data_IF_880192347422
#
_entry.id   IF_880192347422
#
_cell.length_a   1.000
_cell.length_b   1.000
_cell.length_c   1.000
_cell.angle_alpha   90.00
_cell.angle_beta   90.00
_cell.angle_gamma   90.00
#
_symmetry.space_group_name_H-M   'P 1'
#
loop_
_entity.id
_entity.type
_entity.pdbx_description
1 polymer ?
#
# COMPACT_ATOMS: atom_id res chain seq x y z
N UNK A 1 21.95 -11.31 -5.58
CA UNK A 1 21.19 -10.94 -6.25
C UNK A 1 19.93 -10.29 -5.33
N UNK A 2 20.41 -9.13 -4.48
CA UNK A 2 19.92 -7.99 -3.56
C UNK A 2 19.87 -6.68 -3.72
N UNK A 3 19.97 -6.55 -4.89
CA UNK A 3 20.32 -5.15 -5.21
C UNK A 3 18.48 -4.18 -5.49
N UNK A 4 17.66 -4.77 -5.21
CA UNK A 4 16.17 -4.40 -6.08
C UNK A 4 15.37 -4.30 -5.02
N UNK A 5 15.78 -4.76 -4.11
CA UNK A 5 14.41 -4.62 -2.70
C UNK A 5 14.42 -3.66 -2.13
N UNK A 6 15.59 -2.69 -1.95
CA UNK A 6 15.73 -1.84 -1.06
C UNK A 6 15.47 -0.01 -1.92
N UNK A 7 15.08 -0.48 -3.49
CA UNK A 7 14.19 0.63 -4.12
C UNK A 7 12.89 1.31 -3.94
N UNK A 8 12.21 -0.18 -3.53
CA UNK A 8 10.99 0.15 -3.17
C UNK A 8 10.08 0.96 -2.03
N UNK A 9 11.14 0.75 -1.23
CA UNK A 9 10.96 1.20 -0.12
C UNK A 9 11.28 2.86 0.83
N UNK A 10 12.20 3.34 -1.33
CA UNK A 10 12.49 4.50 -1.19
C UNK A 10 11.62 5.39 -1.57
N UNK A 11 10.92 5.57 -1.78
CA UNK A 11 9.22 6.24 -3.04
C UNK A 11 9.00 6.33 -2.02
N UNK A 12 8.51 5.90 -0.58
CA UNK A 12 7.64 6.95 0.30
C UNK A 12 8.75 8.20 1.04
N UNK A 13 8.83 8.83 -0.06
CA UNK A 13 9.62 9.89 0.24
C UNK A 13 8.59 11.42 0.37
N UNK A 14 8.18 11.98 1.42
CA UNK A 14 7.16 12.46 1.69
C UNK A 14 7.43 13.61 0.62
N UNK A 15 6.14 13.74 -0.21
CA UNK A 15 5.95 14.43 -1.46
C UNK A 15 4.45 15.43 -0.42
N UNK A 16 6.10 16.55 -0.13
CA UNK A 16 4.94 18.21 0.74
C UNK A 16 4.94 18.58 -1.23
N UNK A 17 4.33 17.79 -1.92
CA UNK A 17 4.67 18.73 -3.35
C UNK A 17 2.79 20.18 -3.16
N UNK A 18 3.66 21.12 -3.51
CA UNK A 18 3.25 22.21 -3.68
C UNK A 18 2.31 22.00 -5.33
N UNK A 19 1.50 22.49 -5.70
CA UNK A 19 0.79 22.41 -6.96
C UNK A 19 1.75 22.82 -7.81
N UNK A 20 2.01 21.61 -8.84
CA UNK A 20 2.97 22.05 -10.06
C UNK A 20 1.56 22.89 -11.05
N UNK A 21 1.58 23.96 -11.13
CA UNK A 21 1.25 24.59 -12.36
C UNK A 21 1.81 24.28 -13.11
N UNK A 22 0.79 23.49 -14.39
CA UNK A 22 1.09 22.94 -15.50
C UNK A 22 1.16 23.95 -17.24
N UNK A 23 2.76 24.55 -17.00
CA UNK A 23 3.00 25.49 -17.84
C UNK A 23 2.57 24.59 -19.34
N UNK A 24 1.44 25.50 -19.86
CA UNK A 24 1.18 25.05 -21.19
C UNK A 24 2.39 25.46 -22.06
N UNK A 25 2.82 24.25 -22.76
CA UNK A 25 3.62 24.23 -23.71
C UNK A 25 3.36 24.46 -25.09
N UNK A 26 2.71 25.98 -25.04
CA UNK A 26 2.65 26.26 -26.84
C UNK A 26 3.34 26.20 -27.66
N UNK A 27 3.46 24.51 -28.58
CA UNK A 27 4.70 24.22 -29.49
C UNK A 27 3.72 25.38 -30.46
N UNK A 28 5.34 25.69 -31.31
CA UNK A 28 4.76 26.71 -32.68
C UNK A 28 4.43 25.94 -33.55
N UNK A 29 3.21 26.00 -34.26
CA UNK A 29 2.89 24.75 -35.81
C UNK A 29 1.53 24.40 -35.31
N UNK A 30 0.34 24.52 -36.06
CA UNK A 30 -0.77 23.96 -36.08
C UNK A 30 -1.42 23.40 -35.06
N UNK A 31 -2.72 23.74 -34.99
CA UNK A 31 -3.54 23.46 -33.79
C UNK A 31 -3.81 21.90 -34.18
N UNK A 32 -3.96 20.38 -33.78
CA UNK A 32 -3.96 19.10 -34.44
C UNK A 32 -4.96 18.83 -34.63
N UNK A 33 -6.29 19.89 -33.85
CA UNK A 33 -7.60 19.66 -33.76
C UNK A 33 -8.38 20.61 -34.51
N UNK A 34 -7.70 21.28 -35.01
CA UNK A 34 -8.71 22.43 -36.17
C UNK A 34 -9.63 21.37 -37.11
N UNK A 35 -10.67 21.85 -36.59
CA UNK A 35 -12.11 21.70 -37.36
C UNK A 35 -12.31 21.05 -38.53
N UNK A 36 -11.36 19.94 -39.02
CA UNK A 36 -11.29 19.49 -40.35
C UNK A 36 -12.29 18.59 -40.21
N UNK A 37 -12.87 17.84 -40.44
CA UNK A 37 -14.13 16.34 -40.55
C UNK A 37 -13.03 16.00 -41.97
N UNK A 38 -12.48 14.97 -41.24
CA UNK A 38 -11.75 14.44 -42.00
C UNK A 38 -11.91 12.49 -41.52
N UNK A 39 -13.04 12.08 -42.22
CA UNK A 39 -13.58 10.63 -42.33
C UNK A 39 -12.11 9.68 -42.01
N UNK A 40 -11.39 9.45 -41.19
CA UNK A 40 -10.49 8.27 -40.83
C UNK A 40 -10.33 7.82 -39.15
N UNK A 41 -10.50 6.61 -39.54
CA UNK A 41 -10.06 5.97 -37.96
C UNK A 41 -9.29 6.26 -37.53
N UNK A 42 -10.05 6.99 -36.19
CA UNK A 42 -8.56 7.43 -35.10
C UNK A 42 -8.53 9.01 -35.22
N UNK A 43 -9.41 9.82 -34.61
CA UNK A 43 -9.29 10.96 -34.36
C UNK A 43 -8.68 11.18 -32.75
N UNK A 44 -7.29 11.79 -33.04
CA UNK A 44 -6.47 11.61 -31.42
C UNK A 44 -7.29 12.82 -30.51
N UNK A 45 -8.49 13.91 -31.14
CA UNK A 45 -8.91 14.74 -30.40
C UNK A 45 -10.19 14.64 -30.31
N UNK A 46 -10.78 13.54 -30.79
CA UNK A 46 -12.41 13.10 -29.66
C UNK A 46 -11.89 13.33 -28.44
N UNK A 47 -12.55 14.21 -27.53
CA UNK A 47 -12.39 14.45 -25.73
C UNK A 47 -13.31 13.02 -25.43
N UNK A 48 -13.48 12.13 -25.82
CA UNK A 48 -13.70 10.79 -25.21
C UNK A 48 -12.33 9.27 -25.26
N UNK A 49 -11.29 10.08 -25.77
CA UNK A 49 -10.18 9.22 -25.37
C UNK A 49 -8.95 9.68 -24.10
N UNK A 50 -9.98 10.03 -23.01
CA UNK A 50 -9.72 9.64 -21.71
C UNK A 50 -9.00 8.04 -21.59
N UNK A 51 -7.65 7.83 -21.56
CA UNK A 51 -7.21 6.42 -21.12
C UNK A 51 -6.94 5.56 -22.09
N UNK A 52 -5.76 6.27 -22.86
CA UNK A 52 -4.91 5.00 -23.28
C UNK A 52 -4.16 4.46 -22.22
N UNK A 53 -4.08 4.34 -21.10
CA UNK A 53 -3.58 3.85 -19.76
C UNK A 53 -3.38 1.95 -20.28
N UNK A 54 -2.57 1.59 -20.80
CA UNK A 54 -1.98 0.06 -20.88
C UNK A 54 -2.68 -0.79 -20.11
N UNK A 55 -3.76 -0.63 -19.07
CA UNK A 55 -4.51 -1.68 -18.29
C UNK A 55 -5.81 -1.35 -18.44
N UNK A 56 -6.42 -1.81 -18.64
CA UNK A 56 -8.18 -2.06 -18.98
C UNK A 56 -8.37 -2.11 -17.25
N UNK A 57 -8.48 -0.70 -16.87
CA UNK A 57 -9.05 -0.66 -15.61
C UNK A 57 -10.11 0.28 -15.93
N UNK A 58 -11.64 -0.03 -16.78
CA UNK A 58 -12.73 1.17 -16.67
C UNK A 58 -13.17 0.91 -15.58
N UNK A 59 -12.61 1.76 -15.06
CA UNK A 59 -13.17 2.57 -13.46
C UNK A 59 -12.26 3.65 -12.92
N UNK A 60 -12.13 4.96 -13.83
CA UNK A 60 -10.98 6.24 -13.68
C UNK A 60 -11.65 6.69 -12.66
N UNK A 61 -11.30 5.76 -11.33
CA UNK A 61 -11.24 6.84 -10.17
C UNK A 61 -10.10 7.09 -9.95
N UNK A 62 -9.66 8.58 -10.58
CA UNK A 62 -8.38 8.78 -11.00
C UNK A 62 -8.06 9.62 -8.92
N UNK A 63 -7.93 8.78 -8.22
CA UNK A 63 -7.75 9.36 -6.75
C UNK A 63 -6.35 9.75 -6.47
N UNK A 64 -6.05 10.11 -5.60
CA UNK A 64 -4.27 10.77 -5.01
C UNK A 64 -3.35 9.93 -4.96
N UNK A 65 -4.25 8.32 -4.55
CA UNK A 65 -2.96 7.43 -4.49
C UNK A 65 -2.91 6.65 -5.51
N UNK A 66 -1.20 6.68 -5.60
CA UNK A 66 -1.00 5.60 -6.60
C UNK A 66 -0.58 4.25 -6.51
N UNK A 67 -1.60 3.86 -7.47
CA UNK A 67 -1.29 2.03 -7.41
C UNK A 67 -0.02 1.93 -6.84
N UNK A 68 -0.34 1.41 -5.28
CA UNK A 68 0.98 0.21 -5.05
C UNK A 68 1.34 -1.07 -6.05
N UNK A 69 2.27 -0.92 -6.63
CA UNK A 69 3.10 -1.86 -7.41
C UNK A 69 2.89 -3.22 -6.84
N UNK A 70 2.17 -3.92 -7.72
CA UNK A 70 2.68 -5.81 -7.49
C UNK A 70 4.12 -5.74 -7.80
N UNK A 71 4.71 -7.01 -7.19
CA UNK A 71 6.08 -7.45 -7.56
C UNK A 71 6.13 -7.86 -8.72
N UNK A 72 7.21 -8.00 -9.49
CA UNK A 72 7.30 -8.37 -10.98
C UNK A 72 8.03 -10.28 -10.35
N UNK A 73 6.83 -11.27 -11.12
CA UNK A 73 7.76 -12.20 -10.75
C UNK A 73 7.10 -12.93 -9.41
N UNK A 74 6.86 -14.14 -9.74
CA UNK A 74 6.40 -14.88 -8.42
C UNK A 74 8.19 -16.28 -7.84
N UNK A 75 8.60 -15.14 -7.41
CA UNK A 75 9.86 -15.91 -6.17
C UNK A 75 8.72 -16.35 -5.33
N UNK A 76 8.00 -17.29 -5.21
CA UNK A 76 7.80 -18.35 -3.83
C UNK A 76 8.69 -18.53 -2.91
N UNK A 77 8.19 -18.41 -1.85
CA UNK A 77 8.69 -18.82 -0.75
C UNK A 77 8.55 -18.38 0.25
N UNK A 78 9.38 -18.47 1.59
CA UNK A 78 9.36 -18.28 3.03
C UNK A 78 10.66 -17.80 3.40
N UNK A 79 11.27 -16.99 3.53
CA UNK A 79 12.41 -16.26 4.66
C UNK A 79 12.32 -15.44 5.45
N UNK A 80 13.06 -15.89 6.43
CA UNK A 80 13.13 -14.95 7.68
C UNK A 80 15.07 -14.93 8.09
N UNK A 81 14.46 -13.55 8.37
CA UNK A 81 16.14 -12.92 8.88
C UNK A 81 16.22 -12.34 10.19
N UNK A 82 16.54 -12.57 11.09
CA UNK A 82 16.93 -12.49 12.44
C UNK A 82 18.15 -12.09 12.87
N UNK A 83 18.47 -10.46 13.46
CA UNK A 83 19.40 -10.43 13.90
C UNK A 83 18.98 -9.26 15.53
N UNK A 84 20.15 -9.38 16.28
CA UNK A 84 19.70 -9.61 17.68
C UNK A 84 19.37 -10.29 18.70
N UNK A 85 18.62 -10.37 19.73
CA UNK A 85 18.33 -11.01 20.55
C UNK A 85 16.47 -11.45 20.72
N UNK A 86 16.04 -12.75 21.01
CA UNK A 86 14.66 -12.73 21.65
C UNK A 86 13.66 -12.51 20.52
N UNK A 87 14.04 -12.30 19.14
CA UNK A 87 13.15 -12.36 18.18
C UNK A 87 12.52 -13.04 17.52
N UNK A 88 11.04 -13.34 17.71
CA UNK A 88 9.84 -14.31 16.93
C UNK A 88 9.38 -13.68 15.33
N UNK A 89 9.58 -14.92 14.47
CA UNK A 89 9.14 -14.84 13.45
C UNK A 89 8.57 -16.62 13.24
N UNK A 90 7.50 -16.41 12.32
CA UNK A 90 6.61 -17.10 11.93
C UNK A 90 6.01 -17.12 10.41
N UNK A 91 6.10 -17.65 9.50
CA UNK A 91 5.42 -17.70 8.13
C UNK A 91 4.88 -18.87 8.60
N UNK A 92 3.59 -18.88 8.12
CA UNK A 92 2.49 -19.63 7.71
C UNK A 92 2.00 -19.93 5.95
N UNK A 93 2.68 -20.71 4.78
CA UNK A 93 1.91 -20.48 3.45
C UNK A 93 1.09 -21.98 3.29
N UNK A 94 -0.20 -21.82 2.97
CA UNK A 94 -0.84 -23.19 2.43
C UNK A 94 -0.47 -23.66 0.95
N UNK A 95 0.47 -22.35 0.36
CA UNK A 95 0.29 -22.93 -1.00
C UNK A 95 1.87 -22.76 -1.52
N UNK A 96 2.10 -22.89 -2.38
CA UNK A 96 3.44 -22.53 -2.91
C UNK A 96 3.78 -21.30 -3.69
N UNK A 97 2.72 -20.78 -3.98
CA UNK A 97 2.83 -19.58 -4.94
C UNK A 97 2.58 -18.28 -3.90
N UNK A 98 2.85 -18.48 -2.55
CA UNK A 98 2.84 -17.67 -1.61
C UNK A 98 4.31 -17.09 -1.49
N UNK A 99 4.67 -15.83 -1.47
CA UNK A 99 5.85 -15.19 -0.73
C UNK A 99 5.79 -14.62 0.48
N UNK A 100 6.66 -14.94 1.27
CA UNK A 100 6.73 -14.08 2.49
C UNK A 100 7.92 -13.73 2.94
N UNK A 101 8.34 -12.44 3.44
CA UNK A 101 9.66 -11.91 3.91
C UNK A 101 9.46 -11.26 5.04
N UNK A 102 10.36 -12.05 6.17
CA UNK A 102 10.42 -11.38 7.18
C UNK A 102 11.98 -10.96 8.16
N UNK A 103 11.86 -9.48 8.10
CA UNK A 103 13.06 -9.18 8.65
C UNK A 103 12.82 -8.66 9.80
N UNK A 104 13.57 -9.00 11.09
CA UNK A 104 13.90 -8.39 12.43
C UNK A 104 15.45 -8.25 12.78
N UNK A 105 15.13 -7.08 13.16
CA UNK A 105 16.84 -6.46 13.82
C UNK A 105 16.24 -5.49 14.96
N UNK A 106 17.23 -6.19 15.78
CA UNK A 106 16.68 -5.70 17.65
C UNK A 106 16.84 -6.78 17.93
N UNK A 107 15.75 -6.33 19.28
CA UNK A 107 15.30 -7.36 20.41
C UNK A 107 13.96 -7.47 20.73
N UNK A 108 13.72 -8.87 20.77
CA UNK A 108 12.06 -9.04 21.29
C UNK A 108 11.02 -8.79 20.02
N UNK A 109 11.10 -8.51 18.77
CA UNK A 109 10.25 -8.12 17.83
C UNK A 109 9.23 -9.48 17.79
N UNK A 110 8.12 -9.84 17.40
CA UNK A 110 7.55 -10.15 17.29
C UNK A 110 6.52 -10.02 15.50
N UNK A 111 6.88 -11.06 14.46
CA UNK A 111 6.15 -11.23 13.65
C UNK A 111 5.79 -12.67 13.01
N UNK A 112 4.20 -12.33 12.38
CA UNK A 112 3.86 -14.05 12.08
C UNK A 112 2.48 -13.46 10.85
N UNK A 113 2.87 -13.94 9.92
CA UNK A 113 2.03 -14.24 8.67
C UNK A 113 1.98 -15.48 8.25
N UNK A 114 0.42 -15.48 8.06
CA UNK A 114 -0.16 -16.22 7.74
C UNK A 114 -1.01 -16.29 6.27
N UNK A 115 -0.47 -16.97 5.32
CA UNK A 115 -1.12 -16.79 3.51
C UNK A 115 -1.68 -17.97 3.50
N UNK A 116 -3.06 -17.70 2.80
CA UNK A 116 -3.63 -19.37 2.54
C UNK A 116 -4.36 -18.35 1.11
N UNK A 117 -5.04 -19.57 0.86
CA UNK A 117 -6.51 -19.54 -0.57
C UNK A 117 -5.54 -20.00 -1.49
N UNK A 118 -6.16 -19.98 -2.69
CA UNK A 118 -5.67 -20.11 -4.09
C UNK A 118 -4.50 -18.75 -5.05
N UNK A 119 -4.87 -17.80 -4.59
CA UNK A 119 -4.47 -16.54 -4.96
C UNK A 119 -2.79 -16.54 -4.36
N UNK A 120 -2.00 -15.71 -5.81
CA UNK A 120 -0.52 -15.81 -4.51
C UNK A 120 -0.71 -14.26 -3.66
N UNK A 121 -0.12 -14.70 -2.26
CA UNK A 121 -0.24 -14.06 -1.03
C UNK A 121 1.58 -13.84 -1.37
N UNK A 122 1.61 -11.63 -1.47
CA UNK A 122 3.05 -11.44 -1.14
C UNK A 122 3.24 -10.71 0.37
N UNK A 123 4.22 -10.98 0.69
CA UNK A 123 4.33 -10.15 2.33
C UNK A 123 5.69 -9.85 2.78
N UNK A 124 5.89 -8.61 2.83
CA UNK A 124 7.32 -8.11 3.10
C UNK A 124 7.26 -7.66 4.10
N UNK A 125 7.77 -7.92 5.11
CA UNK A 125 7.42 -6.80 6.64
C UNK A 125 9.13 -7.13 7.09
N UNK A 126 9.24 -5.88 7.47
CA UNK A 126 10.22 -5.27 8.56
C UNK A 126 10.22 -4.40 9.41
N UNK A 127 11.00 -4.94 10.53
CA UNK A 127 10.57 -4.65 12.72
C UNK A 127 12.44 -4.26 12.43
N UNK A 128 12.59 -2.85 12.58
CA UNK A 128 13.76 -2.24 13.27
C UNK A 128 13.54 -1.50 14.87
N UNK A 129 14.07 -2.50 15.68
CA UNK A 129 14.07 -1.58 17.13
C UNK A 129 13.61 -2.49 18.13
N UNK A 130 13.08 -1.78 19.04
CA UNK A 130 12.47 -3.31 20.08
C UNK A 130 11.13 -3.31 20.31
N UNK A 131 10.75 -4.93 20.71
CA UNK A 131 9.22 -5.07 20.84
C UNK A 131 8.18 -4.67 20.07
N UNK A 132 8.82 -4.80 18.69
CA UNK A 132 7.69 -4.32 17.39
C UNK A 132 7.10 -5.91 17.38
N UNK A 133 5.40 -5.56 17.35
CA UNK A 133 4.76 -6.94 16.66
C UNK A 133 4.01 -6.46 15.81
N UNK A 134 4.47 -7.85 14.87
CA UNK A 134 3.18 -7.49 13.62
C UNK A 134 2.50 -8.88 13.19
N UNK A 135 1.22 -8.40 12.62
CA UNK A 135 0.33 -9.99 12.88
C UNK A 135 -0.37 -9.50 11.25
N UNK A 136 0.13 -10.54 10.69
CA UNK A 136 -0.52 -10.53 8.82
C UNK A 136 -1.53 -11.73 8.50
N UNK A 137 -2.30 -11.75 8.23
CA UNK A 137 -3.40 -12.72 7.45
C UNK A 137 -3.79 -12.23 6.08
N UNK A 138 -3.49 -13.31 5.04
CA UNK A 138 -3.78 -12.98 3.74
C UNK A 138 -4.37 -14.07 3.49
N UNK A 139 -5.50 -13.95 2.48
CA UNK A 139 -6.55 -14.84 2.29
C UNK A 139 -6.97 -14.62 0.62
N UNK A 140 -7.80 -15.61 0.35
CA UNK A 140 -9.10 -15.46 -0.46
C UNK A 140 -8.03 -16.22 -1.70
N UNK A 141 -8.61 -16.17 -3.01
CA UNK A 141 -8.23 -16.67 -4.49
C UNK A 141 -8.17 -15.94 -5.52
N UNK A 142 -7.83 -14.78 -4.80
CA UNK A 142 -7.42 -13.49 -5.88
C UNK A 142 -5.90 -13.00 -5.09
N UNK A 143 -5.19 -12.20 -5.24
CA UNK A 143 -4.06 -11.86 -5.20
C UNK A 143 -3.86 -10.37 -3.97
N UNK A 144 -3.03 -10.72 -2.79
CA UNK A 144 -2.68 -9.36 -1.90
C UNK A 144 -1.60 -9.50 -1.62
N UNK A 145 -1.19 -7.92 -1.44
CA UNK A 145 0.14 -7.37 -1.14
C UNK A 145 0.29 -6.25 -0.20
N UNK A 146 1.31 -7.06 0.12
CA UNK A 146 1.55 -6.38 1.90
C UNK A 146 2.78 -5.71 1.90
N UNK A 147 3.55 -4.29 2.08
CA UNK A 147 4.43 -3.86 2.45
C UNK A 147 4.29 -3.64 4.22
N UNK A 148 4.84 -3.65 5.39
CA UNK A 148 5.20 -3.55 6.54
C UNK A 148 6.46 -3.18 6.85
N UNK A 149 6.45 -1.71 7.40
CA UNK A 149 7.60 -1.28 8.05
C UNK A 149 7.53 -0.81 9.60
N UNK A 150 8.09 -1.47 10.48
CA UNK A 150 8.03 -0.97 11.86
C UNK A 150 9.70 -0.48 12.30
N UNK A 151 9.75 0.87 12.58
CA UNK A 151 10.63 1.47 13.08
C UNK A 151 10.51 2.03 14.89
N UNK A 152 11.61 1.72 15.37
CA UNK A 152 11.68 2.15 16.54
C UNK A 152 11.00 1.27 17.74
N UNK A 153 10.03 1.42 18.88
CA UNK A 153 10.04 0.24 19.97
C UNK A 153 8.71 0.43 19.61
N UNK A 154 7.96 -0.94 20.35
CA UNK A 154 7.02 -1.11 20.90
C UNK A 154 5.80 -0.69 19.50
N UNK A 155 5.93 -0.78 18.88
CA UNK A 155 5.05 -0.29 17.61
C UNK A 155 4.04 -1.87 16.94
N UNK A 156 2.87 -1.81 17.41
CA UNK A 156 2.10 -2.66 16.52
C UNK A 156 1.02 -2.94 15.08
N UNK A 157 1.28 -3.35 14.52
CA UNK A 157 0.13 -3.43 13.34
C UNK A 157 -0.23 -5.07 13.21
N UNK A 158 -1.59 -5.11 12.99
CA UNK A 158 -2.52 -5.96 12.48
C UNK A 158 -3.13 -5.93 11.36
N UNK A 159 -2.79 -6.32 10.09
CA UNK A 159 -3.11 -6.71 8.77
C UNK A 159 -4.11 -7.64 8.23
N UNK A 160 -5.33 -7.78 7.79
CA UNK A 160 -5.97 -8.75 7.06
C UNK A 160 -6.65 -8.40 6.00
N UNK A 161 -6.05 -9.12 4.98
CA UNK A 161 -6.88 -9.02 3.60
C UNK A 161 -7.42 -10.14 2.74
N UNK A 162 -8.68 -10.06 2.26
CA UNK A 162 -9.28 -11.14 1.79
C UNK A 162 -9.58 -10.54 0.03
N UNK A 163 -8.68 -11.35 -0.66
CA UNK A 163 -8.80 -11.14 -2.34
C UNK A 163 -9.40 -12.08 -2.68
N UNK A 164 -11.17 -11.91 -3.09
CA UNK A 164 -12.24 -12.68 -3.58
C UNK A 164 -12.43 -12.57 -5.30
N UNK A 165 -11.44 -11.76 -6.16
CA UNK A 165 -11.70 -11.24 -7.69
C UNK A 165 -10.51 -11.78 -8.27
N UNK A 166 -10.51 -10.92 -9.67
CA UNK A 166 -9.49 -11.14 -10.24
C UNK A 166 -8.46 -10.00 -10.84
N UNK A 167 -8.20 -9.16 -9.44
CA UNK A 167 -7.46 -8.22 -9.35
C UNK A 167 -6.47 -8.20 -8.07
N UNK A 168 -6.29 -7.52 -7.06
CA UNK A 168 -5.13 -8.05 -6.05
C UNK A 168 -5.49 -6.35 -4.98
N UNK A 169 -5.77 -6.99 -3.70
CA UNK A 169 -6.39 -5.79 -2.81
C UNK A 169 -4.21 -5.60 -2.17
N UNK A 170 -3.77 -4.25 -2.15
CA UNK A 170 -2.70 -3.56 -1.76
C UNK A 170 -2.78 -2.66 -0.50
N UNK A 171 -1.62 -3.24 0.23
CA UNK A 171 -1.43 -2.00 1.17
C UNK A 171 0.30 -1.96 1.68
N UNK A 172 0.54 -0.79 1.90
CA UNK A 172 1.55 -0.03 2.86
C UNK A 172 1.49 0.38 4.16
N UNK A 173 2.19 -0.27 4.93
CA UNK A 173 1.85 -0.34 6.65
C UNK A 173 3.27 0.87 6.77
N UNK A 174 3.43 1.97 7.68
CA UNK A 174 4.39 2.24 8.14
C UNK A 174 4.05 2.84 9.43
N UNK A 175 5.15 2.52 10.07
CA UNK A 175 4.94 3.25 11.62
C UNK A 175 6.15 3.12 12.36
N UNK A 176 6.58 4.75 12.33
CA UNK A 176 7.73 5.17 12.83
C UNK A 176 7.64 5.92 14.02
N UNK A 177 8.53 5.08 15.29
CA UNK A 177 8.59 6.10 16.12
C UNK A 177 8.15 4.87 17.74
N UNK A 178 7.41 5.26 18.99
CA UNK A 178 6.98 4.24 19.70
C UNK A 178 5.74 4.58 19.90
N UNK A 179 5.36 2.92 20.06
CA UNK A 179 3.90 2.49 20.74
C UNK A 179 2.41 2.67 19.62
N UNK A 180 2.66 3.16 18.42
CA UNK A 180 1.83 3.05 17.75
C UNK A 180 1.07 1.95 17.33
N UNK A 181 -0.52 1.81 16.88
CA UNK A 181 -1.30 0.96 16.96
C UNK A 181 -1.45 1.17 15.67
N UNK A 182 -1.78 0.31 14.41
CA UNK A 182 -2.51 -0.11 13.30
C UNK A 182 -3.39 -1.10 13.53
N UNK A 183 -4.37 -0.91 13.02
CA UNK A 183 -5.40 -2.20 12.65
C UNK A 183 -5.96 -1.74 10.83
N UNK A 184 -5.46 -2.99 9.84
CA UNK A 184 -6.23 -2.97 8.62
C UNK A 184 -6.86 -4.07 8.31
N UNK A 185 -8.01 -3.48 7.70
CA UNK A 185 -9.17 -4.68 7.05
C UNK A 185 -9.61 -4.53 5.63
N UNK A 186 -8.74 -5.30 4.76
CA UNK A 186 -9.26 -4.97 3.38
C UNK A 186 -9.80 -6.34 3.16
N UNK A 187 -11.14 -6.39 2.43
CA UNK A 187 -11.97 -7.76 2.09
C UNK A 187 -12.86 -7.07 0.94
N UNK A 188 -12.60 -8.02 0.06
CA UNK A 188 -12.88 -7.60 -1.63
C UNK A 188 -12.08 -7.37 -2.42
N UNK A 189 -12.30 -6.67 -3.59
CA UNK A 189 -11.46 -7.15 -4.71
C UNK A 189 -10.56 -5.28 -5.08
N UNK A 190 -10.01 -5.10 -5.51
CA UNK A 190 -9.08 -3.78 -6.06
C UNK A 190 -9.07 -2.91 -4.93
N UNK A 191 -9.06 -2.97 -3.35
CA UNK A 191 -8.76 -2.25 -2.34
C UNK A 191 -6.99 -1.65 -2.18
N UNK A 192 -6.86 -0.43 -1.87
CA UNK A 192 -5.17 -0.13 -1.83
C UNK A 192 -5.61 0.65 -0.62
N UNK A 193 -4.58 0.46 0.15
CA UNK A 193 -4.32 1.30 1.17
C UNK A 193 -3.11 2.06 1.40
N UNK A 194 -2.70 3.00 1.70
CA UNK A 194 -1.07 3.66 2.47
C UNK A 194 -1.60 4.48 3.53
N UNK A 195 -1.13 3.55 4.95
CA UNK A 195 -1.28 3.75 6.09
C UNK A 195 0.20 4.17 6.66
N UNK A 196 0.45 5.76 7.51
CA UNK A 196 1.88 6.05 7.68
C UNK A 196 1.59 6.87 9.56
N UNK A 197 2.09 6.05 10.11
CA UNK A 197 2.01 6.73 11.55
C UNK A 197 3.14 7.10 11.85
N UNK A 198 3.78 8.47 12.13
CA UNK A 198 5.39 9.01 12.57
C UNK A 198 4.97 9.31 13.96
N UNK A 199 5.69 9.49 15.06
CA UNK A 199 5.67 10.06 16.51
C UNK A 199 5.13 9.00 17.62
N UNK A 200 4.53 9.07 18.72
CA UNK A 200 4.44 8.00 19.77
C UNK A 200 2.90 8.21 19.74
N UNK A 201 2.47 6.77 20.62
CA UNK A 201 1.16 6.38 20.79
C UNK A 201 -0.02 6.85 20.11
N UNK A 202 -0.05 6.79 18.75
CA UNK A 202 -0.68 7.21 17.96
C UNK A 202 -1.71 5.87 17.31
N UNK A 203 -3.04 6.03 16.93
CA UNK A 203 -4.15 4.91 16.88
C UNK A 203 -4.26 5.32 15.51
N UNK A 204 -4.47 3.80 14.96
CA UNK A 204 -5.35 3.68 13.35
C UNK A 204 -6.24 2.66 13.22
N UNK A 205 -7.26 3.11 13.20
CA UNK A 205 -8.26 1.75 12.51
C UNK A 205 -8.96 2.02 11.56
N UNK A 206 -8.45 0.98 9.87
CA UNK A 206 -8.77 1.23 8.81
C UNK A 206 -9.79 -0.03 8.11
N UNK A 207 -10.99 -0.10 7.58
CA UNK A 207 -11.79 -0.54 6.67
C UNK A 207 -11.94 -0.72 5.77
N UNK A 208 -11.70 -1.20 4.72
CA UNK A 208 -12.26 -1.44 3.32
C UNK A 208 -12.79 -2.51 3.00
N UNK A 209 -14.23 -2.64 2.80
CA UNK A 209 -15.06 -3.69 2.48
C UNK A 209 -15.90 -3.35 1.10
N UNK A 210 -15.92 -4.91 -0.05
CA UNK A 210 -16.07 -4.23 -1.76
C UNK A 210 -14.95 -3.93 -2.50
N UNK A 211 -14.78 -3.22 -3.34
CA UNK A 211 -14.58 -3.28 -4.73
C UNK A 211 -13.55 -1.55 -4.70
N UNK A 212 -12.75 -1.53 -5.20
CA UNK A 212 -11.86 -0.49 -5.65
C UNK A 212 -11.79 0.74 -4.42
N UNK A 213 -11.70 0.23 -3.19
CA UNK A 213 -11.36 1.53 -2.44
C UNK A 213 -10.10 2.11 -2.59
N UNK A 214 -10.08 3.06 -2.32
CA UNK A 214 -8.73 4.05 -2.25
C UNK A 214 -8.52 4.64 -0.80
N UNK A 215 -7.25 4.66 0.03
CA UNK A 215 -7.33 5.35 1.55
C UNK A 215 -5.26 6.01 1.46
N UNK A 216 -5.52 6.66 1.76
CA UNK A 216 -3.99 7.57 1.95
C UNK A 216 -4.42 7.81 3.59
N UNK A 217 -3.46 7.63 4.36
CA UNK A 217 -4.17 8.20 5.48
C UNK A 217 -2.69 8.16 6.62
N UNK A 218 -2.35 9.69 6.79
CA UNK A 218 -1.11 10.21 8.02
C UNK A 218 -1.53 10.15 8.97
N UNK A 219 -0.63 10.03 10.11
CA UNK A 219 -0.42 10.76 11.33
C UNK A 219 0.48 10.86 11.99
N UNK A 220 0.61 12.59 12.42
CA UNK A 220 2.65 12.44 12.49
C UNK A 220 1.89 13.91 14.13
N UNK A 221 2.80 12.51 14.87
CA UNK A 221 2.45 13.86 16.09
C UNK A 221 2.72 12.71 17.42
N UNK A 222 1.81 12.92 18.22
CA UNK A 222 1.55 12.25 19.40
C UNK A 222 -0.04 11.87 20.02
N UNK A 223 -0.32 10.80 20.45
CA UNK A 223 -1.28 10.51 20.91
C UNK A 223 -2.76 10.90 20.14
N UNK A 224 -2.16 10.85 19.04
CA UNK A 224 -3.56 11.09 17.77
C UNK A 224 -4.99 10.18 17.78
N UNK A 225 -6.07 10.59 17.85
CA UNK A 225 -7.04 9.36 18.43
C UNK A 225 -7.51 8.87 17.25
N UNK A 226 -7.65 7.40 17.05
CA UNK A 226 -8.56 6.78 15.74
C UNK A 226 -9.37 7.48 15.42
N UNK A 227 -9.76 7.29 14.12
CA UNK A 227 -10.63 7.94 13.74
C UNK A 227 -11.80 6.89 13.11
N UNK A 228 -11.23 5.70 12.84
CA UNK A 228 -11.87 4.26 12.71
C UNK A 228 -12.59 4.47 11.30
N UNK A 229 -11.65 4.58 10.02
CA UNK A 229 -12.53 5.05 8.85
C UNK A 229 -12.85 3.41 8.56
N UNK A 230 -14.04 3.75 7.90
CA UNK A 230 -14.76 2.90 7.15
C UNK A 230 -14.92 2.81 5.69
N UNK A 231 -14.81 2.21 4.72
CA UNK A 231 -15.10 2.35 3.03
C UNK A 231 -15.72 1.51 2.36
N UNK A 232 -16.60 1.71 1.35
CA UNK A 232 -17.33 0.59 1.05
C UNK A 232 -17.90 1.02 -0.28
N UNK A 233 -17.34 0.26 -1.88
CA UNK A 233 -17.70 0.27 -2.83
C UNK A 233 -17.06 1.32 -3.31
N UNK A 234 -15.52 1.25 -3.41
CA UNK A 234 -15.11 2.35 -4.60
C UNK A 234 -14.48 3.98 -3.99
N UNK A 235 -14.91 4.07 -2.50
CA UNK A 235 -14.68 5.42 -1.76
C UNK A 235 -13.02 5.38 -2.29
N UNK A 236 -13.13 6.66 -2.36
CA UNK A 236 -11.64 7.57 -2.22
C UNK A 236 -11.50 8.61 -0.96
N UNK A 237 -10.34 8.22 -0.27
CA UNK A 237 -10.20 8.81 1.09
C UNK A 237 -8.78 9.57 1.18
N UNK A 238 -8.76 10.56 1.12
CA UNK A 238 -6.91 11.02 1.79
C UNK A 238 -7.11 11.81 3.25
N UNK A 239 -6.64 11.30 4.37
CA UNK A 239 -6.59 12.21 5.86
C UNK A 239 -5.10 11.98 5.93
N UNK A 240 -5.21 13.38 6.97
CA UNK A 240 -3.93 14.00 7.70
C UNK A 240 -3.73 14.63 9.19
N UNK A 241 -3.54 13.76 9.53
CA UNK A 241 -3.84 14.32 11.21
C UNK A 241 -2.34 13.95 11.83
N UNK A 242 -2.16 15.54 12.02
CA UNK A 242 -0.88 16.24 12.91
C UNK A 242 -1.17 16.94 14.46
N UNK A 243 -0.52 16.91 14.74
CA UNK A 243 -0.44 17.45 16.35
C UNK A 243 1.39 17.87 16.46
N UNK A 244 1.32 19.42 16.60
CA UNK A 244 3.09 19.86 17.17
C UNK A 244 3.19 19.57 18.48
N UNK A 245 4.42 18.37 18.24
CA UNK A 245 4.88 18.06 19.35
C UNK A 245 5.55 19.19 20.56
N UNK A 246 4.78 19.11 21.86
CA UNK A 246 5.28 20.27 22.85
C UNK A 246 6.88 19.88 23.55
#
# INVERSE_FOLDING_TARGET
MIRNVLAALAVIGLATGSPVSAKNNKTPGGDPCGSGQGRGTGNPCNGNNGNVGANGNSGGHGGPINEIPKPDGSDSGAYIVQIGATNSARIDQARSSHYARIVQDGQDNKATTDQRGSGAQFTELSQHGNENEAEVIQQGDGENVLYVLQKGDLNHARVYQNEGGTTYNAAVVSQDGHGNDLFLTQDGSDNQASLVQEGTSNAMTATQSGDANRLSWSQNGYGLSDLAIEQTGGANVQISQTNGGR
#
